data_IF_553068679535
#
_entry.id   IF_553068679535
#
_cell.length_a   1.000
_cell.length_b   1.000
_cell.length_c   1.000
_cell.angle_alpha   90.00
_cell.angle_beta   90.00
_cell.angle_gamma   90.00
#
_symmetry.space_group_name_H-M   'P 1'
#
loop_
_entity.id
_entity.type
_entity.pdbx_description
1 polymer ?
#
# COMPACT_ATOMS: atom_id res chain seq x y z
N UNK A 1 -1.92 -5.25 -7.02
CA UNK A 1 -0.58 -5.06 -7.28
C UNK A 1 0.39 -6.44 -7.79
N UNK A 2 1.13 -6.21 -8.46
CA UNK A 2 2.01 -7.17 -9.46
C UNK A 2 3.23 -6.87 -8.56
N UNK A 3 3.75 -8.14 -8.80
CA UNK A 3 4.86 -8.41 -7.36
C UNK A 3 5.62 -9.57 -8.48
N UNK A 4 7.32 -9.17 -8.42
CA UNK A 4 8.23 -9.96 -8.66
C UNK A 4 8.63 -11.00 -7.95
N UNK A 5 8.59 -12.85 -8.29
CA UNK A 5 9.20 -13.54 -7.41
C UNK A 5 10.82 -13.06 -6.63
N UNK A 6 10.81 -13.99 -6.11
CA UNK A 6 12.44 -13.60 -5.06
C UNK A 6 12.80 -12.23 -4.91
N UNK A 7 11.83 -11.33 -5.04
CA UNK A 7 12.35 -9.80 -4.50
C UNK A 7 11.10 -9.46 -2.64
N UNK A 8 12.39 -9.05 -2.08
CA UNK A 8 11.89 -8.39 -0.55
C UNK A 8 10.79 -6.95 -0.90
N UNK A 9 9.70 -6.80 -0.30
CA UNK A 9 8.91 -5.92 -0.05
C UNK A 9 8.40 -5.63 1.24
N UNK A 10 8.49 -4.76 1.43
CA UNK A 10 7.73 -3.25 2.57
C UNK A 10 6.45 -2.64 2.25
N UNK A 11 5.19 -3.57 3.02
CA UNK A 11 4.33 -3.03 2.98
C UNK A 11 4.14 -1.64 3.27
N UNK A 12 3.29 -1.18 2.65
CA UNK A 12 2.87 0.54 3.57
C UNK A 12 1.62 0.62 3.50
N UNK A 13 1.16 1.36 4.64
CA UNK A 13 -0.40 1.92 4.70
C UNK A 13 -0.49 3.06 4.56
N UNK A 14 -1.45 3.92 3.66
CA UNK A 14 -1.96 5.33 3.87
C UNK A 14 -3.06 4.95 3.89
N UNK A 15 -3.38 6.65 4.87
CA UNK A 15 -4.35 6.51 5.42
C UNK A 15 -4.62 8.06 4.98
N UNK A 16 -6.09 8.60 4.39
CA UNK A 16 -6.06 9.62 3.43
C UNK A 16 -7.71 10.10 3.93
N UNK A 17 -7.34 11.23 4.17
CA UNK A 17 -8.49 11.97 4.61
C UNK A 17 -9.52 12.60 3.24
N UNK A 18 -10.29 12.12 3.05
CA UNK A 18 -11.46 12.78 2.30
C UNK A 18 -11.99 13.86 2.59
N UNK A 19 -12.44 15.00 1.72
CA UNK A 19 -13.09 16.31 2.15
C UNK A 19 -14.00 16.01 1.83
N UNK A 20 -15.14 16.01 2.70
CA UNK A 20 -16.60 16.51 2.40
C UNK A 20 -17.20 17.06 2.10
N UNK A 21 -16.96 18.06 1.06
CA UNK A 21 -18.08 18.32 -0.20
C UNK A 21 -18.97 17.61 -0.67
N UNK A 22 -20.28 17.79 -1.20
CA UNK A 22 -21.19 16.67 -1.47
C UNK A 22 -20.64 17.10 -3.19
N UNK A 23 -20.21 18.08 -3.82
CA UNK A 23 -19.66 17.10 -5.09
C UNK A 23 -18.52 16.60 -4.46
N UNK A 24 -18.14 15.71 -4.10
CA UNK A 24 -17.06 14.62 -4.36
C UNK A 24 -17.37 13.36 -4.36
N UNK A 25 -18.84 13.15 -4.67
CA UNK A 25 -19.24 11.89 -5.30
C UNK A 25 -18.54 11.36 -6.54
N UNK A 26 -17.39 11.27 -6.32
CA UNK A 26 -16.20 10.83 -7.70
C UNK A 26 -15.16 11.14 -7.27
N UNK A 27 -14.89 11.89 -5.80
CA UNK A 27 -13.21 12.22 -5.86
C UNK A 27 -12.14 10.73 -6.29
N UNK A 28 -11.65 10.69 -6.90
CA UNK A 28 -10.64 9.08 -7.22
C UNK A 28 -9.56 9.90 -6.95
N UNK A 29 -8.65 9.22 -6.01
CA UNK A 29 -7.08 9.38 -5.70
C UNK A 29 -6.39 8.85 -6.83
N UNK A 30 -5.87 10.00 -7.47
CA UNK A 30 -5.27 9.54 -8.74
C UNK A 30 -3.52 9.75 -8.08
N UNK A 31 -3.00 10.68 -7.59
CA UNK A 31 -2.15 11.15 -6.98
C UNK A 31 -1.88 11.02 -5.32
N UNK A 32 -1.19 10.49 -4.34
CA UNK A 32 -1.16 10.54 -2.94
C UNK A 32 -0.89 11.76 -2.27
N UNK A 33 0.55 12.31 -3.17
CA UNK A 33 1.01 13.75 -2.71
C UNK A 33 -0.03 14.85 -3.01
N UNK A 34 -1.11 15.09 -3.88
CA UNK A 34 -1.91 16.02 -3.82
C UNK A 34 -3.08 16.10 -2.20
N UNK A 35 -2.74 14.52 -1.59
CA UNK A 35 -3.91 14.27 -0.99
C UNK A 35 -3.19 14.68 0.80
N UNK A 36 -4.12 14.67 1.80
CA UNK A 36 -4.00 14.92 3.35
C UNK A 36 -3.77 13.76 3.51
N UNK A 37 -2.49 12.76 3.66
CA UNK A 37 -2.62 11.81 4.38
C UNK A 37 -1.22 11.44 5.16
N UNK A 38 -1.47 10.44 6.04
CA UNK A 38 -0.64 9.55 6.57
C UNK A 38 -0.26 8.09 6.55
N UNK A 39 1.24 8.40 5.58
CA UNK A 39 1.57 6.76 5.79
C UNK A 39 2.21 5.98 7.09
N UNK A 40 1.50 4.95 7.24
CA UNK A 40 2.13 3.99 8.48
C UNK A 40 3.21 2.90 7.81
N UNK A 41 4.62 2.69 8.38
CA UNK A 41 5.24 1.28 7.79
C UNK A 41 5.10 0.58 9.33
N UNK A 42 5.03 -0.99 8.91
CA UNK A 42 5.83 -1.99 10.17
C UNK A 42 6.67 -2.70 9.31
N UNK A 43 7.88 -2.49 9.93
CA UNK A 43 9.24 -3.18 9.78
C UNK A 43 8.89 -5.05 9.72
N UNK A 44 8.16 -5.19 10.96
CA UNK A 44 7.93 -6.59 11.38
C UNK A 44 7.46 -7.35 9.76
N UNK A 45 6.26 -6.39 9.26
CA UNK A 45 5.76 -7.00 7.46
C UNK A 45 6.52 -6.73 6.60
N UNK A 46 7.50 -7.13 6.27
CA UNK A 46 8.43 -7.24 5.47
C UNK A 46 8.61 -8.91 4.76
N UNK A 47 8.19 -8.90 3.78
CA UNK A 47 8.30 -10.21 3.36
C UNK A 47 9.13 -10.45 1.85
N UNK A 48 9.57 -11.64 1.18
CA UNK A 48 9.98 -11.87 0.11
C UNK A 48 9.03 -12.86 -0.69
N UNK A 49 8.65 -12.22 -1.65
CA UNK A 49 7.31 -12.57 -2.81
C UNK A 49 7.80 -13.45 -3.33
N UNK A 50 7.24 -14.97 -3.72
CA UNK A 50 8.01 -16.22 -3.79
C UNK A 50 6.02 -17.24 -4.59
N UNK A 51 6.92 -17.92 -5.69
CA UNK A 51 5.71 -18.44 -5.93
C UNK A 51 5.31 -19.85 -5.87
N UNK A 52 6.21 -20.26 -4.82
CA UNK A 52 5.92 -21.47 -3.83
C UNK A 52 6.40 -21.28 -2.59
N UNK A 53 5.95 -21.74 -1.57
CA UNK A 53 6.96 -21.60 -0.23
C UNK A 53 8.17 -22.06 0.07
N UNK A 54 9.29 -21.29 0.31
CA UNK A 54 10.42 -22.28 0.14
C UNK A 54 10.89 -22.79 1.36
N UNK A 55 10.83 -22.53 2.75
CA UNK A 55 10.77 -22.96 4.21
C UNK A 55 10.56 -23.89 4.32
N UNK A 56 11.06 -24.98 4.43
CA UNK A 56 10.66 -26.86 4.39
C UNK A 56 10.38 -27.34 5.84
N UNK A 57 11.30 -26.23 6.71
CA UNK A 57 11.59 -26.66 8.30
C UNK A 57 10.36 -27.10 8.99
#
# INVERSE_FOLDING_TARGET
IVLNSMHRYQPRIHLVRLRGREDEKGHKITDLSKEEHKTFIFPEAIFTAVTAYQNQL
#
